data_IF_674857848772
#
_entry.id   IF_674857848772
#
_cell.length_a   1.000
_cell.length_b   1.000
_cell.length_c   1.000
_cell.angle_alpha   90.00
_cell.angle_beta   90.00
_cell.angle_gamma   90.00
#
_symmetry.space_group_name_H-M   'P 1'
#
loop_
_entity.id
_entity.type
_entity.pdbx_description
1 polymer ?
#
# COMPACT_ATOMS: atom_id res chain seq x y z
N UNK A 1 21.20 7.76 9.48
CA UNK A 1 19.76 7.48 8.84
C UNK A 1 19.41 8.33 8.69
N UNK A 2 18.43 9.17 7.43
CA UNK A 2 17.29 9.86 7.56
C UNK A 2 16.50 8.92 8.37
N UNK A 3 15.69 9.89 8.61
CA UNK A 3 14.08 9.40 9.49
C UNK A 3 13.38 8.72 8.22
N UNK A 4 12.75 7.47 7.94
CA UNK A 4 12.67 7.00 7.25
C UNK A 4 10.59 7.82 6.85
N UNK A 5 10.40 8.23 7.75
CA UNK A 5 9.25 9.56 7.90
C UNK A 5 9.66 10.64 6.48
N UNK A 6 11.10 11.48 6.36
CA UNK A 6 11.35 11.79 4.94
C UNK A 6 11.71 11.59 4.47
N UNK A 7 10.82 10.58 3.82
CA UNK A 7 11.03 9.65 2.51
C UNK A 7 9.59 9.67 2.63
N UNK A 8 8.39 9.98 3.14
CA UNK A 8 6.88 10.18 3.21
C UNK A 8 6.74 11.32 1.92
N UNK A 9 5.72 11.26 1.36
CA UNK A 9 5.32 12.50 0.82
C UNK A 9 3.90 12.51 0.46
N UNK A 10 3.64 13.86 1.07
CA UNK A 10 2.11 14.19 1.30
C UNK A 10 1.35 14.16 -0.19
N UNK A 11 -0.21 13.68 0.32
CA UNK A 11 -0.73 12.63 -0.17
C UNK A 11 -0.18 10.81 -0.78
N UNK A 12 0.34 10.43 -0.91
CA UNK A 12 1.15 9.07 -0.74
C UNK A 12 -0.11 8.11 -0.23
N UNK A 13 -0.17 7.23 -0.57
CA UNK A 13 -0.88 6.12 -0.36
C UNK A 13 -0.36 5.26 0.90
N UNK A 14 -0.88 5.25 1.98
CA UNK A 14 -0.77 4.61 3.17
C UNK A 14 -1.82 3.25 3.50
N UNK A 15 -1.38 2.52 4.19
CA UNK A 15 -2.40 0.99 4.97
C UNK A 15 -2.32 1.64 6.43
N UNK A 16 -3.53 1.58 7.02
CA UNK A 16 -3.43 1.48 8.36
C UNK A 16 -4.15 -0.26 8.84
N UNK A 17 -3.45 -0.46 9.68
CA UNK A 17 -3.25 -1.99 10.35
C UNK A 17 -4.42 -1.77 12.01
N UNK A 18 -5.49 -2.17 11.65
CA UNK A 18 -6.38 -2.03 12.93
C UNK A 18 -6.78 -3.45 13.60
N UNK A 19 -6.41 -3.48 14.75
CA UNK A 19 -6.75 -4.63 15.28
C UNK A 19 -5.49 -5.45 15.94
N UNK A 20 -5.28 -6.50 17.32
CA UNK A 20 -4.48 -6.94 17.78
C UNK A 20 -4.19 -8.03 17.73
N UNK A 21 -5.27 -9.35 17.57
CA UNK A 21 -5.07 -10.52 16.91
C UNK A 21 -4.96 -10.73 15.76
N UNK A 22 -6.23 -10.32 15.10
CA UNK A 22 -6.12 -10.41 13.62
C UNK A 22 -6.18 -8.54 13.16
N UNK A 23 -4.95 -8.39 12.42
CA UNK A 23 -4.50 -6.94 11.95
C UNK A 23 -5.50 -6.89 10.58
N UNK A 24 -6.58 -6.13 10.45
CA UNK A 24 -7.45 -5.67 9.00
C UNK A 24 -6.51 -4.49 9.17
N UNK A 25 -6.28 -4.49 7.46
CA UNK A 25 -5.34 -3.23 6.90
C UNK A 25 -6.50 -2.78 5.83
N UNK A 26 -6.35 -1.31 6.29
CA UNK A 26 -7.40 -0.34 5.52
C UNK A 26 -6.29 0.92 4.93
N UNK A 27 -7.36 1.15 3.56
CA UNK A 27 -6.48 2.34 2.75
C UNK A 27 -6.47 3.85 3.66
N UNK A 28 -5.41 4.68 3.56
CA UNK A 28 -5.72 5.74 4.10
C UNK A 28 -4.55 6.63 3.36
N UNK A 29 -4.28 7.83 3.32
CA UNK A 29 -3.50 9.11 2.55
C UNK A 29 -2.51 10.09 3.99
N UNK A 30 -1.64 10.11 4.05
CA UNK A 30 -0.48 10.92 4.39
C UNK A 30 -1.47 12.39 4.05
N UNK A 31 -2.03 13.13 4.84
CA UNK A 31 -2.05 14.30 4.58
C UNK A 31 -1.12 15.29 5.19
N UNK A 32 -0.06 14.96 5.96
CA UNK A 32 0.89 16.28 6.92
C UNK A 32 1.92 15.30 7.49
N UNK A 33 2.99 15.74 7.39
CA UNK A 33 4.02 15.41 8.32
C UNK A 33 4.86 16.48 9.03
N UNK A 34 4.42 16.58 10.65
CA UNK A 34 5.49 17.20 11.51
C UNK A 34 6.56 16.72 12.00
N UNK A 35 7.64 17.18 11.57
CA UNK A 35 9.03 16.63 11.85
C UNK A 35 9.20 16.32 12.92
N UNK A 36 10.31 15.01 13.63
CA UNK A 36 10.17 14.50 14.27
C UNK A 36 9.35 12.98 14.69
N UNK A 37 8.54 12.47 13.68
CA UNK A 37 7.56 11.46 13.64
C UNK A 37 6.52 11.86 14.05
N UNK A 38 5.85 12.86 13.80
CA UNK A 38 3.95 13.29 14.17
C UNK A 38 3.56 13.38 12.33
N UNK A 39 2.59 12.86 12.41
CA UNK A 39 1.97 12.38 11.18
C UNK A 39 0.68 12.35 11.17
N UNK A 40 0.03 13.19 10.08
CA UNK A 40 -1.44 13.14 10.01
C UNK A 40 -1.87 12.42 8.87
N UNK A 41 -2.92 11.46 8.90
CA UNK A 41 -3.53 10.80 8.00
C UNK A 41 -4.73 10.96 7.86
N UNK A 42 -5.48 10.61 6.63
CA UNK A 42 -6.99 11.20 6.25
C UNK A 42 -7.76 9.76 7.15
N UNK A 43 -8.68 9.69 8.24
CA UNK A 43 -9.11 8.78 8.84
C UNK A 43 -9.60 7.80 7.77
N UNK A 44 -9.15 6.37 8.00
CA UNK A 44 -9.47 5.38 6.95
C UNK A 44 -10.88 5.07 6.55
N UNK A 45 -11.49 4.22 5.87
CA UNK A 45 -13.30 3.92 5.63
C UNK A 45 -12.99 2.81 4.97
N UNK A 46 -13.95 2.33 5.93
CA UNK A 46 -14.37 0.90 5.23
C UNK A 46 -15.32 0.87 4.15
N UNK A 47 -15.81 -0.27 3.36
CA UNK A 47 -16.52 -0.56 2.25
C UNK A 47 -17.74 0.12 1.59
N UNK A 48 -18.26 0.43 2.90
CA UNK A 48 -19.70 1.43 3.06
C UNK A 48 -19.58 3.10 3.55
N UNK A 49 -18.12 3.04 3.06
CA UNK A 49 -17.94 5.04 3.80
C UNK A 49 -18.17 5.16 5.19
N UNK A 50 -18.23 3.95 6.12
CA UNK A 50 -18.13 4.54 7.08
C UNK A 50 -16.29 4.63 7.85
N UNK A 51 -16.22 5.72 8.86
CA UNK A 51 -15.26 6.01 9.81
C UNK A 51 -14.67 4.81 10.63
N UNK A 52 -13.26 3.81 10.21
CA UNK A 52 -12.98 2.66 10.98
C UNK A 52 -12.74 3.07 12.63
N UNK A 53 -13.24 2.58 13.41
CA UNK A 53 -13.00 2.69 14.42
C UNK A 53 -11.78 2.74 15.45
N UNK A 54 -11.50 4.27 15.61
CA UNK A 54 -10.31 3.87 16.28
C UNK A 54 -10.02 4.86 17.66
N UNK A 55 -9.28 4.67 18.69
CA UNK A 55 -9.27 5.51 20.01
C UNK A 55 -7.84 6.23 20.31
N UNK A 56 -8.24 7.28 20.53
CA UNK A 56 -6.90 7.98 21.33
C UNK A 56 -6.30 7.28 22.27
N UNK A 57 -4.83 7.05 22.08
CA UNK A 57 -3.90 5.77 22.58
C UNK A 57 -3.73 4.60 22.35
N UNK A 58 -4.73 4.80 21.05
CA UNK A 58 -4.81 3.21 20.47
C UNK A 58 -3.21 3.05 19.24
N UNK A 59 -2.54 1.90 19.85
CA UNK A 59 -1.35 1.29 19.06
C UNK A 59 -1.97 0.63 17.90
N UNK A 60 -1.16 0.90 16.44
CA UNK A 60 -1.98 0.89 15.43
C UNK A 60 -0.63 0.17 14.58
N UNK A 61 -0.63 -0.35 13.82
CA UNK A 61 0.43 -0.92 12.55
C UNK A 61 0.70 0.59 11.10
N UNK A 62 1.30 1.44 10.47
CA UNK A 62 0.97 2.06 9.69
C UNK A 62 2.42 0.98 7.95
N UNK A 63 1.76 1.02 7.17
CA UNK A 63 2.82 0.46 6.18
C UNK A 63 2.51 1.00 4.87
N UNK A 64 3.86 1.02 4.23
CA UNK A 64 3.15 1.48 2.33
C UNK A 64 4.38 0.92 2.11
N UNK A 65 4.00 0.57 0.64
CA UNK A 65 4.65 -0.53 -0.30
C UNK A 65 5.46 0.89 -1.28
N UNK A 66 7.06 0.60 -1.22
CA UNK A 66 8.00 1.80 -1.91
C UNK A 66 8.12 -0.01 -3.12
N UNK A 67 8.92 0.62 -4.28
CA UNK A 67 9.36 -0.23 -5.27
C UNK A 67 10.47 -1.41 -4.75
N UNK A 68 11.11 -1.04 -3.92
CA UNK A 68 11.80 -1.77 -3.20
C UNK A 68 11.61 -2.74 -2.18
N UNK A 69 11.01 -2.22 -1.40
CA UNK A 69 10.59 -2.64 0.03
C UNK A 69 8.68 -2.55 0.46
N UNK A 70 8.72 -2.80 1.36
CA UNK A 70 7.26 -2.86 2.25
C UNK A 70 7.99 -2.17 3.85
N UNK A 71 7.83 -0.83 3.98
CA UNK A 71 8.17 -0.31 5.00
C UNK A 71 6.81 -0.09 6.35
N UNK A 72 6.94 -0.22 6.95
CA UNK A 72 5.82 -0.29 8.19
C UNK A 72 6.29 0.00 9.39
N UNK A 73 5.57 0.78 10.57
CA UNK A 73 5.97 1.21 11.70
C UNK A 73 4.60 0.69 12.44
N UNK A 74 5.05 0.70 13.81
CA UNK A 74 4.10 0.86 15.11
C UNK A 74 3.82 2.64 15.22
N UNK A 75 2.22 2.87 15.51
CA UNK A 75 2.06 4.09 15.61
C UNK A 75 1.27 4.28 16.42
N UNK A 76 1.20 5.25 16.69
CA UNK A 76 -0.08 5.79 18.45
C UNK A 76 -1.15 7.00 17.83
N UNK A 77 -1.95 6.68 18.28
CA UNK A 77 -3.46 7.45 17.67
C UNK A 77 -2.99 8.24 18.54
N UNK A 78 -2.85 9.79 18.39
CA UNK A 78 -2.68 11.02 19.51
C UNK A 78 -3.95 11.89 19.40
N UNK A 79 -5.25 11.96 18.02
CA UNK A 79 -5.99 12.50 17.81
C UNK A 79 -6.68 12.13 16.89
N UNK A 80 -8.12 11.57 17.10
CA UNK A 80 -8.76 11.73 15.59
C UNK A 80 -9.69 12.94 15.48
N UNK A 81 -9.96 13.35 14.82
CA UNK A 81 -10.61 14.89 14.65
C UNK A 81 -11.62 14.49 13.13
N UNK A 82 -13.15 14.82 13.36
CA UNK A 82 -14.07 14.79 12.53
C UNK A 82 -14.64 16.26 12.28
N UNK A 83 -13.92 16.74 12.73
CA UNK A 83 -14.27 18.46 12.50
C UNK A 83 -13.96 18.75 10.95
N UNK A 84 -14.56 18.97 10.01
CA UNK A 84 -14.44 18.90 8.39
C UNK A 84 -14.13 18.09 7.57
N UNK A 85 -12.64 17.58 7.22
CA UNK A 85 -12.53 16.51 6.58
C UNK A 85 -11.74 15.52 7.64
N UNK A 86 -12.39 14.24 7.92
CA UNK A 86 -12.08 13.67 9.09
C UNK A 86 -10.68 12.87 8.70
N UNK A 87 -9.74 13.14 9.98
CA UNK A 87 -7.98 13.13 10.07
C UNK A 87 -7.86 12.36 11.19
N UNK A 88 -6.43 11.73 11.28
CA UNK A 88 -5.83 11.31 12.73
C UNK A 88 -4.35 11.80 12.18
N UNK A 89 -4.18 12.05 13.76
CA UNK A 89 -3.06 12.77 14.44
C UNK A 89 -2.06 10.97 14.72
N UNK A 90 -0.71 11.10 14.31
CA UNK A 90 -0.41 9.51 14.76
C UNK A 90 1.18 9.97 15.04
N UNK A 91 1.31 9.05 16.04
CA UNK A 91 2.48 9.53 16.62
C UNK A 91 3.78 8.31 15.89
N UNK A 92 5.00 8.13 15.57
CA UNK A 92 5.19 6.80 15.09
C UNK A 92 6.09 6.62 16.40
N UNK A 93 6.09 5.49 16.71
CA UNK A 93 6.56 4.47 18.06
C UNK A 93 7.43 3.59 17.50
N UNK A 94 9.06 4.32 17.99
CA UNK A 94 10.31 3.27 17.53
C UNK A 94 10.30 3.66 15.55
N UNK A 95 11.13 2.82 15.23
CA UNK A 95 11.82 2.58 14.28
C UNK A 95 11.01 2.26 12.81
N UNK A 96 11.26 2.64 11.78
CA UNK A 96 10.54 1.86 10.35
C UNK A 96 10.87 0.76 10.73
N UNK A 97 10.66 -0.59 10.22
CA UNK A 97 10.64 -1.70 9.74
C UNK A 97 10.94 -2.24 8.57
N UNK A 98 12.11 -2.03 7.45
CA UNK A 98 12.06 -2.61 6.45
C UNK A 98 11.84 -4.15 6.00
N UNK A 99 11.07 -4.38 4.91
CA UNK A 99 10.56 -5.86 4.71
C UNK A 99 10.60 -5.83 3.32
N UNK A 100 11.87 -6.55 2.87
CA UNK A 100 11.70 -7.12 1.23
C UNK A 100 11.09 -8.34 1.20
N UNK A 101 9.79 -8.24 0.89
CA UNK A 101 8.92 -8.87 0.49
C UNK A 101 8.56 -9.92 -1.37
N UNK A 102 10.52 -9.24 -1.90
CA UNK A 102 10.60 -9.69 -2.94
C UNK A 102 11.75 -10.62 -3.18
N UNK A 103 11.16 -11.96 -3.55
CA UNK A 103 12.64 -12.55 -3.87
C UNK A 103 13.26 -12.27 -5.38
N UNK A 104 12.94 -11.84 -5.83
CA UNK A 104 13.60 -11.27 -6.85
C UNK A 104 13.52 -9.71 -7.66
N UNK A 105 14.29 -9.41 -7.99
CA UNK A 105 13.80 -7.98 -8.74
C UNK A 105 12.81 -8.10 -9.78
N UNK A 106 12.29 -6.63 -10.04
CA UNK A 106 11.25 -6.13 -10.87
C UNK A 106 12.16 -5.00 -12.02
N UNK A 107 11.67 -5.59 -13.11
CA UNK A 107 12.18 -3.92 -14.17
C UNK A 107 10.89 -3.57 -14.72
N UNK A 108 10.92 -2.56 -14.87
CA UNK A 108 9.67 -1.75 -15.34
C UNK A 108 10.34 -1.81 -17.08
N UNK A 109 8.60 -2.34 -18.06
CA UNK A 109 8.99 -2.25 -19.33
C UNK A 109 8.47 -1.68 -19.77
N UNK A 110 8.57 -1.65 -21.36
CA UNK A 110 7.38 -1.09 -21.70
C UNK A 110 7.04 -2.05 -23.12
N UNK A 111 6.74 -3.71 -23.47
CA UNK A 111 6.89 -4.58 -24.29
C UNK A 111 5.63 -4.80 -24.66
N UNK A 112 5.41 -4.25 -25.83
CA UNK A 112 4.01 -5.04 -26.89
C UNK A 112 4.68 -6.45 -26.96
N UNK A 113 3.88 -7.53 -26.57
CA UNK A 113 4.40 -8.75 -26.80
C UNK A 113 3.71 -8.51 -28.74
N UNK A 114 3.83 -9.13 -30.05
CA UNK A 114 3.23 -9.84 -31.25
C UNK A 114 2.05 -11.04 -31.10
N UNK A 115 2.81 -11.74 -30.12
CA UNK A 115 1.69 -12.84 -29.96
C UNK A 115 1.66 -13.20 -28.15
N UNK A 116 0.40 -13.09 -28.42
CA UNK A 116 0.39 -13.50 -26.45
C UNK A 116 -1.07 -14.38 -26.46
N UNK A 117 -0.88 -15.66 -25.80
CA UNK A 117 -2.16 -16.67 -25.82
C UNK A 117 -2.01 -16.93 -24.50
N UNK A 118 -3.54 -17.28 -23.90
CA UNK A 118 -4.10 -17.93 -22.64
C UNK A 118 -4.14 -19.51 -22.97
N UNK A 119 -3.14 -19.97 -22.12
CA UNK A 119 -2.93 -21.70 -22.79
C UNK A 119 -4.03 -22.38 -21.14
N UNK A 120 -4.65 -23.19 -21.34
CA UNK A 120 -6.01 -23.53 -20.19
C UNK A 120 -5.72 -24.96 -21.01
N UNK A 121 -5.47 -25.81 -20.09
CA UNK A 121 -5.62 -27.37 -20.63
C UNK A 121 -5.04 -27.10 -22.44
N UNK A 122 -6.00 -28.07 -22.98
CA UNK A 122 -5.98 -27.68 -24.50
C UNK A 122 -6.40 -26.31 -24.85
N UNK A 123 -6.82 -26.34 -23.96
CA UNK A 123 -7.39 -24.38 -25.37
C UNK A 123 -6.60 -23.39 -24.77
N UNK A 124 -6.38 -22.78 -26.54
CA UNK A 124 -5.46 -21.70 -26.63
C UNK A 124 -6.58 -20.46 -27.25
N UNK A 125 -6.16 -19.33 -26.25
CA UNK A 125 -7.03 -17.95 -26.84
C UNK A 125 -5.76 -16.86 -27.05
N UNK A 126 -5.67 -16.10 -28.39
CA UNK A 126 -5.15 -15.04 -28.29
C UNK A 126 -5.72 -13.92 -27.30
N UNK A 127 -4.67 -13.38 -26.97
CA UNK A 127 -5.28 -12.28 -25.74
C UNK A 127 -4.03 -10.99 -26.54
N UNK A 128 -4.66 -9.43 -25.80
CA UNK A 128 -3.83 -8.38 -26.55
C UNK A 128 -3.68 -7.30 -25.30
N UNK A 129 -2.52 -7.76 -24.76
CA UNK A 129 -1.95 -7.57 -23.78
C UNK A 129 -0.23 -6.62 -23.84
N UNK A 130 0.35 -5.80 -23.50
CA UNK A 130 1.22 -5.42 -23.21
C UNK A 130 1.91 -5.81 -21.70
N UNK A 131 3.49 -5.71 -21.43
CA UNK A 131 4.13 -6.40 -20.29
C UNK A 131 4.25 -4.62 -19.32
N UNK A 132 3.97 -4.33 -18.74
CA UNK A 132 4.46 -3.47 -17.58
C UNK A 132 5.56 -3.50 -16.82
N UNK A 133 6.08 -4.94 -16.26
CA UNK A 133 6.95 -5.00 -15.28
C UNK A 133 7.21 -6.47 -15.57
N UNK A 134 8.63 -6.90 -15.22
CA UNK A 134 9.44 -8.23 -15.29
C UNK A 134 10.11 -8.51 -14.30
N UNK A 135 9.97 -9.72 -13.84
CA UNK A 135 11.18 -10.54 -12.65
C UNK A 135 11.68 -11.87 -13.44
N UNK A 136 12.37 -12.45 -12.70
CA UNK A 136 12.69 -13.58 -12.78
C UNK A 136 11.65 -14.68 -12.22
N UNK A 137 10.81 -14.45 -11.56
CA UNK A 137 9.46 -15.35 -11.27
C UNK A 137 7.93 -15.09 -11.67
N UNK A 138 8.30 -13.80 -12.16
CA UNK A 138 6.93 -13.38 -13.09
C UNK A 138 6.74 -12.53 -13.78
N UNK A 139 5.57 -11.94 -14.58
CA UNK A 139 4.94 -10.64 -15.34
C UNK A 139 3.80 -10.34 -14.59
N UNK A 140 3.90 -8.86 -14.89
CA UNK A 140 2.88 -8.22 -14.57
C UNK A 140 2.64 -7.26 -16.03
N UNK A 141 0.99 -7.34 -16.55
CA UNK A 141 0.31 -7.51 -17.78
C UNK A 141 -0.39 -6.49 -17.78
N UNK A 142 -1.01 -5.23 -18.57
CA UNK A 142 -2.57 -4.87 -18.77
C UNK A 142 -2.97 -5.24 -19.81
N UNK A 143 -3.79 -6.20 -19.59
CA UNK A 143 -4.84 -6.73 -20.64
C UNK A 143 -5.77 -5.87 -20.93
N UNK A 144 -6.35 -5.96 -22.43
CA UNK A 144 -8.13 -5.46 -22.56
C UNK A 144 -8.80 -6.89 -22.95
N UNK A 145 -8.49 -7.91 -22.49
CA UNK A 145 -9.30 -9.06 -22.69
C UNK A 145 -8.83 -9.20 -20.91
N UNK A 146 -10.37 -10.03 -20.42
CA UNK A 146 -10.41 -10.43 -19.27
C UNK A 146 -9.24 -12.04 -19.06
N UNK A 147 -8.43 -11.81 -17.79
CA UNK A 147 -7.30 -12.77 -17.58
C UNK A 147 -7.75 -13.63 -16.71
N UNK A 148 -8.90 -13.75 -16.40
CA UNK A 148 -9.78 -14.40 -15.86
C UNK A 148 -10.83 -15.48 -16.29
N UNK A 149 -10.94 -16.56 -15.64
CA UNK A 149 -12.34 -17.24 -16.17
C UNK A 149 -13.76 -16.43 -16.06
#
# INVERSE_FOLDING_TARGET
MPQVSELLTIGQRLELGVGTDEVQWFPTRLEDHEGRGGLTVAWPTDRDRRLIPVANGQTLELAWSSRDALYSATVEVHRGSTDGVPHLRLEVRGSWRRTQRRNAVRISVAIRPRIADLVCGDARRSLRLGLTNISATGVQVRSKDELRR
#
